data_IF_144779853334
#
_entry.id   IF_144779853334
#
_cell.length_a   1.000
_cell.length_b   1.000
_cell.length_c   1.000
_cell.angle_alpha   90.00
_cell.angle_beta   90.00
_cell.angle_gamma   90.00
#
_symmetry.space_group_name_H-M   'P 1'
#
loop_
_entity.id
_entity.type
_entity.pdbx_description
1 polymer ?
#
# COMPACT_ATOMS: atom_id res chain seq x y z
N UNK A 1 -9.62 -13.48 3.13
CA UNK A 1 -9.93 -12.55 1.49
C UNK A 1 -9.71 -11.42 2.41
N UNK A 2 -9.72 -10.00 1.66
CA UNK A 2 -9.65 -8.74 1.58
C UNK A 2 -10.97 -7.84 0.82
N UNK A 3 -12.22 -7.89 1.07
CA UNK A 3 -12.96 -7.84 0.37
C UNK A 3 -12.85 -6.55 -0.54
N UNK A 4 -12.55 -5.00 0.20
CA UNK A 4 -12.62 -4.07 -0.19
C UNK A 4 -11.17 -3.69 -1.03
N UNK A 5 -10.48 -4.55 -1.30
CA UNK A 5 -9.06 -4.63 -2.00
C UNK A 5 -8.56 -5.14 -3.05
N UNK A 6 -7.91 -4.60 -4.14
CA UNK A 6 -7.69 -5.22 -5.31
C UNK A 6 -6.22 -4.67 -5.56
N UNK A 7 -5.68 -5.27 -6.48
CA UNK A 7 -4.03 -4.94 -6.91
C UNK A 7 -4.33 -3.80 -8.18
N UNK A 8 -4.08 -2.83 -7.89
CA UNK A 8 -3.79 -2.06 -9.05
C UNK A 8 -2.79 -2.18 -9.28
N UNK A 9 -2.76 -1.76 -11.03
CA UNK A 9 -1.51 -1.87 -11.90
C UNK A 9 -1.25 -0.22 -12.23
N UNK A 10 -1.80 0.67 -11.89
CA UNK A 10 -1.77 2.16 -12.25
C UNK A 10 -1.92 2.56 -10.97
N UNK A 11 -0.45 3.94 -10.74
CA UNK A 11 -0.81 4.65 -9.71
C UNK A 11 -1.53 6.49 -10.29
N UNK A 12 -1.74 6.66 -11.37
CA UNK A 12 -1.95 7.41 -12.63
C UNK A 12 -0.79 8.33 -12.79
N UNK A 13 -1.36 9.71 -13.36
CA UNK A 13 0.14 10.34 -13.83
C UNK A 13 0.04 11.58 -12.95
N UNK A 14 -0.11 11.45 -11.49
CA UNK A 14 0.03 13.07 -10.55
C UNK A 14 1.38 12.84 -9.62
N UNK A 15 0.50 13.55 -8.48
CA UNK A 15 1.61 13.51 -7.51
C UNK A 15 1.93 11.85 -6.64
N UNK A 16 0.89 11.27 -6.82
CA UNK A 16 1.00 9.62 -6.29
C UNK A 16 1.73 9.12 -6.66
N UNK A 17 2.06 9.11 -8.22
CA UNK A 17 2.44 8.06 -9.10
C UNK A 17 4.55 8.17 -8.89
N UNK A 18 4.66 9.89 -9.10
CA UNK A 18 5.90 10.67 -9.12
C UNK A 18 6.66 10.59 -7.19
N UNK A 19 5.71 10.57 -6.43
CA UNK A 19 5.92 10.09 -4.76
C UNK A 19 6.43 8.43 -4.77
N UNK A 20 5.75 7.47 -5.47
CA UNK A 20 5.88 6.09 -5.46
C UNK A 20 7.12 5.99 -6.27
N UNK A 21 7.80 6.34 -7.24
CA UNK A 21 8.84 6.16 -8.30
C UNK A 21 9.92 7.09 -7.51
N UNK A 22 9.76 8.13 -7.21
CA UNK A 22 10.99 8.30 -5.96
C UNK A 22 11.40 7.71 -4.76
N UNK A 23 10.49 7.20 -4.00
CA UNK A 23 10.77 6.54 -3.09
C UNK A 23 11.41 5.22 -3.24
N UNK A 24 10.98 4.57 -4.19
CA UNK A 24 11.38 2.78 -4.71
C UNK A 24 12.90 3.53 -5.17
N UNK A 25 13.51 4.59 -6.20
CA UNK A 25 14.71 4.88 -6.23
C UNK A 25 15.48 5.01 -5.26
N UNK A 26 14.80 5.95 -4.25
CA UNK A 26 15.95 6.47 -3.35
C UNK A 26 15.96 4.81 -2.31
N UNK A 27 14.87 3.87 -2.32
CA UNK A 27 15.35 2.92 -1.32
C UNK A 27 15.56 1.79 -2.11
N UNK A 28 16.03 1.87 -3.23
CA UNK A 28 16.82 0.88 -4.67
C UNK A 28 18.46 1.97 -4.27
N UNK A 29 18.64 2.42 -4.07
CA UNK A 29 19.96 3.39 -3.18
C UNK A 29 20.85 2.90 -2.21
N UNK A 30 19.41 2.29 -1.41
CA UNK A 30 20.00 1.38 -0.22
C UNK A 30 20.74 0.36 -0.13
N UNK A 31 21.64 -0.49 0.65
CA UNK A 31 22.28 -1.96 0.37
C UNK A 31 21.51 -2.22 1.22
N UNK A 32 20.14 -1.88 1.84
CA UNK A 32 19.43 -2.90 2.97
C UNK A 32 18.24 -3.07 1.91
N UNK A 33 17.62 -4.14 2.20
CA UNK A 33 16.36 -4.91 1.28
C UNK A 33 14.81 -4.69 1.85
N UNK A 34 14.49 -3.38 1.58
CA UNK A 34 12.98 -2.92 2.01
C UNK A 34 11.97 -4.08 1.62
N UNK A 35 11.07 -4.09 2.07
CA UNK A 35 9.30 -4.50 1.83
C UNK A 35 8.67 -3.20 2.06
N UNK A 36 8.10 -2.95 0.91
CA UNK A 36 7.16 -1.97 1.20
C UNK A 36 5.81 -2.13 -0.12
N UNK A 37 4.93 -1.55 0.02
CA UNK A 37 3.49 -1.35 -0.70
C UNK A 37 3.11 0.07 -0.74
N UNK A 38 3.01 0.11 -1.68
CA UNK A 38 1.86 1.57 -2.21
C UNK A 38 0.48 1.17 -2.67
N UNK A 39 -0.13 1.90 -1.68
CA UNK A 39 -1.76 1.85 -1.43
C UNK A 39 -2.33 3.20 -1.87
N UNK A 40 -3.47 2.77 -2.82
CA UNK A 40 -4.26 3.83 -2.94
C UNK A 40 -6.36 3.62 -1.76
N UNK A 41 -5.81 4.55 -1.33
CA UNK A 41 -7.50 4.54 -0.13
C UNK A 41 -8.37 5.25 -1.05
N UNK A 42 -10.24 4.60 -0.97
CA UNK A 42 -10.96 5.70 -1.80
C UNK A 42 -11.30 6.68 -0.74
N UNK A 43 -11.76 7.59 -0.90
CA UNK A 43 -12.73 8.77 0.34
C UNK A 43 -13.68 7.49 1.30
N UNK A 44 -13.16 7.92 2.56
CA UNK A 44 -13.58 7.32 3.77
C UNK A 44 -14.94 7.94 3.85
N UNK A 45 -16.16 6.74 3.60
CA UNK A 45 -17.40 6.99 4.45
C UNK A 45 -17.68 6.59 5.74
N UNK A 46 -19.05 6.58 6.14
CA UNK A 46 -19.22 5.87 7.26
C UNK A 46 -19.82 4.48 7.18
N UNK A 47 -20.22 3.84 6.37
CA UNK A 47 -20.00 3.20 5.52
C UNK A 47 -18.80 1.56 5.10
N UNK A 48 -17.65 2.35 4.24
CA UNK A 48 -16.87 1.65 3.71
C UNK A 48 -15.58 1.94 4.94
N UNK A 49 -15.54 2.87 5.76
CA UNK A 49 -14.87 2.72 6.84
C UNK A 49 -14.14 1.61 7.88
N UNK A 50 -14.66 0.83 8.34
CA UNK A 50 -14.87 -0.69 9.42
C UNK A 50 -14.26 -1.72 8.34
N UNK A 51 -14.49 -1.84 7.37
CA UNK A 51 -14.63 -2.93 6.03
C UNK A 51 -12.99 -2.80 5.43
N UNK A 52 -12.74 -1.45 5.27
CA UNK A 52 -11.46 -0.78 4.74
C UNK A 52 -10.58 -1.13 5.82
N UNK A 53 -10.51 -0.70 6.86
CA UNK A 53 -9.85 -0.74 8.22
C UNK A 53 -9.39 -2.01 8.26
N UNK A 54 -10.38 -3.11 8.30
CA UNK A 54 -9.87 -4.68 8.49
C UNK A 54 -8.86 -4.91 7.59
N UNK A 55 -9.42 -4.86 6.33
CA UNK A 55 -8.75 -5.21 5.18
C UNK A 55 -7.24 -4.47 5.62
N UNK A 56 -7.22 -3.54 5.35
CA UNK A 56 -6.06 -2.62 5.80
C UNK A 56 -5.14 -3.59 6.91
N UNK A 57 -5.77 -3.78 7.93
CA UNK A 57 -5.14 -4.75 8.95
C UNK A 57 -4.64 -5.99 8.55
N UNK A 58 -5.52 -6.55 8.25
CA UNK A 58 -4.51 -8.20 7.55
C UNK A 58 -3.85 -8.32 6.75
N UNK A 59 -3.99 -7.02 5.65
CA UNK A 59 -2.54 -6.59 5.11
C UNK A 59 -1.23 -6.39 6.13
N UNK A 60 -1.51 -5.41 6.65
CA UNK A 60 0.10 -5.18 7.75
C UNK A 60 0.61 -6.71 8.37
N UNK A 61 -0.64 -7.50 9.00
CA UNK A 61 -0.49 -8.80 9.55
C UNK A 61 0.65 -9.50 8.72
N UNK A 62 0.32 -9.45 6.96
CA UNK A 62 0.65 -10.56 6.09
C UNK A 62 2.00 -10.09 5.91
N UNK A 63 1.98 -8.74 5.73
CA UNK A 63 3.50 -7.72 5.71
C UNK A 63 4.35 -8.24 6.84
N UNK A 64 4.25 -7.85 8.21
CA UNK A 64 4.83 -8.15 9.33
C UNK A 64 5.53 -9.55 9.42
N UNK A 65 4.86 -10.58 9.34
CA UNK A 65 4.75 -12.15 8.87
C UNK A 65 5.90 -12.48 7.59
N UNK A 66 6.16 -11.96 6.97
CA UNK A 66 7.33 -11.45 5.79
C UNK A 66 8.41 -11.26 6.26
N UNK A 67 8.03 -10.21 7.18
CA UNK A 67 9.52 -9.20 7.46
C UNK A 67 10.21 -9.76 8.79
N UNK A 68 10.10 -10.96 9.19
CA UNK A 68 10.50 -11.75 10.20
C UNK A 68 11.31 -12.78 9.56
#
# INVERSE_FOLDING_TARGET
>A
DLPMTEISHDAGGFVCNTLYFRTLDHLYSQEERHYCIFVHVPLLTKDNRSLLAADFVAIIERLSAISL
#
